data_IF_205161677836
#
_entry.id   IF_205161677836
#
_cell.length_a   1.000
_cell.length_b   1.000
_cell.length_c   1.000
_cell.angle_alpha   90.00
_cell.angle_beta   90.00
_cell.angle_gamma   90.00
#
_symmetry.space_group_name_H-M   'P 1'
#
loop_
_entity.id
_entity.type
_entity.pdbx_description
1 polymer ?
#
# COMPACT_ATOMS: atom_id res chain seq x y z
N UNK A 1 3.56 -10.29 -11.86
CA UNK A 1 1.96 -9.89 -11.49
C UNK A 1 1.75 -10.12 -10.28
N UNK A 2 0.89 -9.28 -9.99
CA UNK A 2 0.49 -9.31 -8.16
C UNK A 2 -0.76 -10.03 -7.85
N UNK A 3 -1.20 -10.84 -7.29
CA UNK A 3 -2.12 -11.37 -7.20
C UNK A 3 -2.52 -11.52 -5.31
N UNK A 4 -1.82 -10.69 -4.83
CA UNK A 4 -2.06 -10.07 -3.14
C UNK A 4 -1.92 -8.75 -2.52
N UNK A 5 -2.61 -7.80 -3.50
CA UNK A 5 -2.13 -6.41 -2.88
C UNK A 5 -2.46 -5.69 -1.33
N UNK A 6 -1.62 -5.31 -0.77
CA UNK A 6 -2.07 -4.65 0.08
C UNK A 6 -2.11 -3.10 0.32
N UNK A 7 -3.45 -2.51 0.27
CA UNK A 7 -3.55 -0.79 -0.38
C UNK A 7 -3.93 -0.25 1.17
N UNK A 8 -2.81 0.61 1.66
CA UNK A 8 -2.80 1.27 2.94
C UNK A 8 -3.41 2.88 2.45
N UNK A 9 -4.59 2.88 2.96
CA UNK A 9 -5.58 3.89 3.23
C UNK A 9 -5.11 5.16 3.74
N UNK A 10 -5.31 6.22 3.59
CA UNK A 10 -4.97 7.44 4.02
C UNK A 10 -6.64 8.22 4.21
N UNK A 11 -6.50 7.87 5.98
CA UNK A 11 -7.75 8.42 6.37
C UNK A 11 -8.22 10.17 6.35
N UNK A 12 -6.93 11.05 5.58
CA UNK A 12 -7.21 12.32 6.02
C UNK A 12 -8.07 12.59 4.72
N UNK A 13 -7.67 11.79 3.92
CA UNK A 13 -8.06 11.61 2.00
C UNK A 13 -9.51 11.31 1.60
N UNK A 14 -10.31 12.14 1.52
CA UNK A 14 -11.75 11.74 0.85
C UNK A 14 -11.35 10.73 -0.41
N UNK A 15 -10.72 11.15 -1.35
CA UNK A 15 -9.90 10.76 -3.04
C UNK A 15 -8.95 9.78 -2.62
N UNK A 16 -9.39 8.25 -2.49
CA UNK A 16 -8.37 7.37 -2.24
C UNK A 16 -7.56 7.04 -4.09
N UNK A 17 -6.68 7.41 -4.54
CA UNK A 17 -5.77 7.64 -4.92
C UNK A 17 -4.92 5.68 -5.00
N UNK A 18 -4.71 5.72 -4.29
CA UNK A 18 -4.03 4.51 -4.08
C UNK A 18 -4.55 3.57 -4.28
N UNK A 19 -6.28 3.20 -4.07
CA UNK A 19 -6.56 2.20 -4.09
C UNK A 19 -7.33 2.10 -5.96
N UNK A 20 -7.55 3.08 -6.27
CA UNK A 20 -7.75 3.48 -8.09
C UNK A 20 -6.39 2.88 -8.49
N UNK A 21 -5.67 2.78 -7.97
CA UNK A 21 -4.10 2.33 -8.98
C UNK A 21 -4.43 1.28 -8.68
N UNK A 22 -4.34 0.45 -7.42
CA UNK A 22 -4.17 -1.10 -7.17
C UNK A 22 -5.62 -1.99 -7.87
N UNK A 23 -6.59 -0.99 -7.93
CA UNK A 23 -7.73 -1.74 -8.95
C UNK A 23 -7.43 -1.73 -10.82
N UNK A 24 -6.68 -0.41 -10.70
CA UNK A 24 -6.36 -0.62 -12.29
C UNK A 24 -5.24 -1.62 -12.62
N UNK A 25 -4.15 -1.47 -11.78
CA UNK A 25 -3.29 -2.88 -11.89
C UNK A 25 -4.02 -3.69 -12.05
N UNK A 26 -5.03 -4.01 -10.83
CA UNK A 26 -5.42 -5.49 -11.23
C UNK A 26 -6.07 -6.02 -12.39
N UNK A 27 -7.11 -5.01 -13.04
CA UNK A 27 -7.88 -4.96 -13.84
C UNK A 27 -6.74 -5.63 -15.56
N UNK A 28 -6.13 -4.51 -15.22
CA UNK A 28 -5.12 -4.58 -16.25
C UNK A 28 -4.26 -5.77 -16.47
N UNK A 29 -4.46 -6.66 -15.40
CA UNK A 29 -3.35 -8.25 -15.51
C UNK A 29 -4.39 -9.03 -15.67
N UNK A 30 -4.17 -10.03 -17.07
CA UNK A 30 -4.72 -10.85 -17.51
C UNK A 30 -4.96 -11.87 -15.88
N UNK A 31 -5.33 -11.88 -15.60
CA UNK A 31 -5.26 -13.39 -13.95
C UNK A 31 -6.01 -14.42 -14.50
N UNK A 32 -5.75 -15.72 -14.49
CA UNK A 32 -6.91 -16.42 -14.48
C UNK A 32 -7.56 -16.52 -13.29
N UNK A 33 -6.75 -16.21 -11.88
CA UNK A 33 -7.43 -16.00 -10.93
C UNK A 33 -7.56 -14.64 -10.57
N UNK A 34 -8.82 -14.87 -9.42
CA UNK A 34 -8.94 -13.28 -9.20
C UNK A 34 -7.67 -12.72 -7.92
N UNK A 35 -7.47 -11.10 -8.08
CA UNK A 35 -6.76 -10.12 -7.30
C UNK A 35 -7.39 -10.05 -6.44
N UNK A 36 -7.04 -10.68 -5.42
CA UNK A 36 -6.81 -9.98 -3.80
C UNK A 36 -6.59 -8.02 -3.12
N UNK A 37 -7.35 -7.40 -3.25
CA UNK A 37 -6.87 -6.45 -2.92
C UNK A 37 -7.43 -6.12 -0.93
N UNK A 38 -6.32 -5.96 -0.53
CA UNK A 38 -6.97 -6.02 1.09
C UNK A 38 -6.65 -3.84 1.51
N UNK A 39 -7.24 -3.75 2.02
CA UNK A 39 -7.42 -2.17 2.41
C UNK A 39 -7.15 -2.19 3.92
N UNK A 40 -6.20 -1.70 4.28
CA UNK A 40 -5.13 -1.67 5.56
C UNK A 40 -5.13 -0.71 6.17
N UNK A 41 -5.63 -0.40 7.65
CA UNK A 41 -5.38 1.18 7.60
C UNK A 41 -5.48 0.94 9.25
N UNK A 42 -4.05 1.62 9.96
CA UNK A 42 -3.93 1.52 11.33
C UNK A 42 -4.43 2.76 11.70
N UNK A 43 -4.81 2.76 13.12
CA UNK A 43 -5.61 3.77 13.40
C UNK A 43 -4.19 3.57 14.94
N UNK A 44 -4.86 4.99 15.64
CA UNK A 44 -3.95 5.19 16.89
C UNK A 44 -4.31 6.50 17.67
N UNK A 45 -4.95 6.56 18.61
CA UNK A 45 -5.24 8.16 19.37
C UNK A 45 -4.97 7.81 20.78
N UNK A 46 -4.22 8.87 20.90
CA UNK A 46 -3.46 9.23 22.02
C UNK A 46 -4.50 9.48 23.43
N UNK A 47 -5.50 10.33 22.83
CA UNK A 47 -6.75 10.21 23.62
C UNK A 47 -7.04 9.23 24.73
N UNK A 48 -7.49 8.25 23.89
CA UNK A 48 -8.24 7.16 24.29
C UNK A 48 -7.09 6.26 25.44
N UNK A 49 -5.73 6.16 25.10
CA UNK A 49 -4.64 5.48 25.96
C UNK A 49 -4.75 6.44 27.50
N UNK A 50 -4.50 7.98 27.43
CA UNK A 50 -4.35 8.73 28.29
C UNK A 50 -5.52 8.67 29.40
N UNK A 51 -6.34 7.85 28.98
CA UNK A 51 -7.82 8.42 29.91
C UNK A 51 -7.56 6.86 31.00
N UNK A 52 -7.37 7.76 32.17
CA UNK A 52 -6.87 7.16 33.22
C UNK A 52 -7.96 6.30 34.34
N UNK A 53 -8.93 6.96 33.66
CA UNK A 53 -10.32 6.98 33.93
C UNK A 53 -11.08 5.11 33.85
N UNK A 54 -10.16 4.97 32.57
CA UNK A 54 -10.71 3.20 31.84
C UNK A 54 -10.13 2.46 32.41
N UNK A 55 -10.42 1.17 32.98
CA UNK A 55 -10.07 -0.12 32.87
C UNK A 55 -9.40 -0.57 31.62
N UNK A 56 -8.73 -1.41 32.11
CA UNK A 56 -7.90 -2.04 30.78
C UNK A 56 -8.89 -3.05 29.55
N UNK A 57 -10.47 -3.08 30.50
CA UNK A 57 -11.09 -3.98 29.50
C UNK A 57 -12.04 -3.26 28.67
N UNK A 58 -12.24 -1.83 29.36
CA UNK A 58 -12.93 -1.14 28.53
C UNK A 58 -12.22 -0.67 27.56
N UNK A 59 -10.63 -0.12 28.31
CA UNK A 59 -10.20 0.01 26.73
C UNK A 59 -10.31 -0.71 25.48
N UNK A 60 -10.13 -1.57 25.93
CA UNK A 60 -9.79 -3.07 25.04
C UNK A 60 -11.24 -3.01 24.01
N UNK A 61 -12.60 -2.90 24.75
CA UNK A 61 -13.38 -2.78 24.38
C UNK A 61 -14.08 -1.55 23.20
N UNK A 62 -13.29 -0.27 23.43
CA UNK A 62 -13.68 0.80 22.92
C UNK A 62 -12.41 0.40 21.98
N UNK A 63 -11.46 0.09 21.91
CA UNK A 63 -10.65 -0.05 20.37
C UNK A 63 -11.58 -1.15 19.08
N UNK A 64 -11.61 -1.62 20.18
CA UNK A 64 -12.77 -3.17 19.11
C UNK A 64 -14.05 -2.10 18.30
N UNK A 65 -14.40 -1.08 19.52
CA UNK A 65 -16.02 -0.53 18.56
C UNK A 65 -15.18 0.57 17.36
N UNK A 66 -14.30 1.19 17.78
CA UNK A 66 -13.75 2.28 16.77
C UNK A 66 -12.71 1.07 15.46
N UNK A 67 -12.34 0.51 15.98
CA UNK A 67 -11.97 -0.82 14.47
C UNK A 67 -13.02 -0.89 13.71
N UNK A 68 -14.05 -1.18 14.59
CA UNK A 68 -15.50 -1.86 13.63
C UNK A 68 -15.90 -0.65 12.77
N UNK A 69 -15.99 0.61 13.42
CA UNK A 69 -16.47 1.77 13.27
C UNK A 69 -15.33 1.86 11.74
N UNK A 70 -14.52 1.83 11.96
CA UNK A 70 -13.23 1.95 10.88
C UNK A 70 -14.01 1.26 9.74
N UNK A 71 -13.99 -0.18 9.68
CA UNK A 71 -14.10 -1.25 8.90
C UNK A 71 -15.60 -0.83 8.05
N UNK A 72 -16.82 -0.46 8.73
CA UNK A 72 -17.73 0.26 8.61
C UNK A 72 -17.45 1.47 7.39
N UNK A 73 -16.79 2.18 7.68
CA UNK A 73 -16.32 3.73 6.99
C UNK A 73 -15.59 2.99 5.51
N UNK A 74 -14.83 2.37 5.89
CA UNK A 74 -14.35 1.81 4.23
C UNK A 74 -15.14 1.13 3.41
N UNK A 75 -15.98 0.61 3.69
CA UNK A 75 -17.13 -0.15 2.61
C UNK A 75 -17.94 0.11 1.57
N UNK A 76 -18.34 1.94 1.76
CA UNK A 76 -18.28 2.37 0.31
C UNK A 76 -17.20 2.30 -0.34
N UNK A 77 -16.00 2.61 -0.43
CA UNK A 77 -15.28 2.41 -0.74
C UNK A 77 -15.02 1.33 -1.72
N UNK A 78 -15.56 0.01 -1.07
CA UNK A 78 -15.26 -1.23 -1.54
C UNK A 78 -16.43 -1.07 -2.56
N UNK A 79 -17.60 -0.65 -2.16
CA UNK A 79 -18.22 -0.90 -2.90
C UNK A 79 -18.16 -0.12 -4.61
N UNK A 80 -17.95 1.21 -4.46
CA UNK A 80 -17.57 2.14 -5.61
C UNK A 80 -16.21 1.33 -6.47
N UNK A 81 -15.73 0.47 -6.31
CA UNK A 81 -14.19 -0.04 -6.80
C UNK A 81 -14.65 -1.70 -7.12
N UNK A 82 -15.78 -2.19 -6.44
CA UNK A 82 -16.56 -3.54 -6.86
C UNK A 82 -16.55 -4.09 -8.31
N UNK A 83 -15.72 -5.18 -8.39
CA UNK A 83 -15.78 -5.72 -10.28
C UNK A 83 -15.08 -7.22 -10.20
N UNK A 84 -15.71 -7.60 -11.52
CA UNK A 84 -15.44 -8.72 -11.86
C UNK A 84 -13.55 -8.84 -11.74
N UNK A 85 -13.26 -10.12 -10.77
CA UNK A 85 -12.01 -10.39 -11.13
C UNK A 85 -10.91 -9.89 -9.86
N UNK A 86 -11.72 -9.03 -8.96
CA UNK A 86 -10.78 -8.44 -7.36
C UNK A 86 -11.89 -8.78 -6.49
N UNK A 87 -11.20 -9.63 -5.31
CA UNK A 87 -11.68 -10.08 -3.93
C UNK A 87 -11.32 -8.34 -3.05
N UNK A 88 -12.24 -7.90 -2.43
CA UNK A 88 -11.64 -7.51 -1.32
C UNK A 88 -11.56 -8.13 0.29
N UNK A 89 -10.75 -7.36 0.99
CA UNK A 89 -10.92 -7.20 2.37
C UNK A 89 -10.58 -6.28 2.78
N UNK A 90 -10.39 -6.23 4.15
CA UNK A 90 -10.34 -4.89 5.09
C UNK A 90 -9.54 -5.62 6.32
N UNK A 91 -8.59 -5.17 6.54
CA UNK A 91 -7.95 -5.22 7.75
C UNK A 91 -7.31 -3.67 8.70
N UNK A 92 -8.04 -3.45 9.53
CA UNK A 92 -7.82 -2.52 10.82
C UNK A 92 -7.62 -2.55 11.80
N UNK A 93 -6.16 -1.76 11.91
CA UNK A 93 -5.08 -2.14 13.39
C UNK A 93 -5.33 -0.71 14.45
N UNK A 94 -5.08 -0.93 15.49
CA UNK A 94 -5.01 -0.10 16.27
C UNK A 94 -3.07 -0.06 16.94
N UNK A 95 -2.45 0.68 16.10
CA UNK A 95 -0.99 0.93 16.35
C UNK A 95 -0.85 2.24 16.03
N UNK A 96 0.47 2.86 16.49
CA UNK A 96 0.61 3.75 16.57
C UNK A 96 1.53 4.44 15.60
N UNK A 97 2.19 2.78 15.37
CA UNK A 97 4.22 2.93 14.41
C UNK A 97 2.76 1.82 12.71
N UNK A 98 2.21 2.72 11.98
CA UNK A 98 2.26 2.48 10.86
C UNK A 98 3.09 1.77 9.83
N UNK A 99 3.91 2.04 10.00
CA UNK A 99 5.34 1.32 9.28
C UNK A 99 5.78 -0.24 9.55
N UNK A 100 5.67 -0.30 10.95
CA UNK A 100 5.46 -1.71 11.98
C UNK A 100 4.56 -2.50 11.47
N UNK A 101 3.08 -1.85 11.90
CA UNK A 101 1.94 -2.14 11.49
C UNK A 101 1.71 -2.98 10.17
N UNK A 102 2.00 -2.31 8.92
CA UNK A 102 2.25 -2.82 7.17
C UNK A 102 3.15 -3.64 7.16
N UNK A 103 4.24 -3.61 7.91
CA UNK A 103 5.15 -4.60 7.80
C UNK A 103 5.06 -5.82 8.38
N UNK A 104 4.51 -6.05 9.37
CA UNK A 104 4.09 -7.27 10.32
C UNK A 104 2.65 -7.71 9.12
N UNK A 105 1.94 -7.20 9.34
CA UNK A 105 0.75 -7.16 8.25
C UNK A 105 1.16 -8.10 6.60
N UNK A 106 2.12 -7.66 6.41
CA UNK A 106 3.02 -8.26 4.79
C UNK A 106 3.44 -9.52 4.99
N UNK A 107 4.33 -9.51 6.66
CA UNK A 107 4.84 -10.92 6.98
C UNK A 107 3.65 -12.13 7.45
N UNK A 108 2.74 -11.80 7.64
CA UNK A 108 1.67 -12.40 8.32
C UNK A 108 0.88 -13.25 7.29
N UNK A 109 0.67 -12.22 5.95
CA UNK A 109 -0.70 -12.28 5.06
C UNK A 109 0.18 -12.52 3.26
N UNK A 110 0.99 -12.89 3.95
CA UNK A 110 1.72 -13.07 2.11
C UNK A 110 1.11 -12.84 1.14
N UNK A 111 1.78 -10.85 1.31
CA UNK A 111 1.13 -10.13 -0.20
C UNK A 111 2.48 -9.86 -0.69
N UNK A 112 2.50 -9.62 -2.21
CA UNK A 112 3.03 -9.54 -3.15
C UNK A 112 3.32 -7.96 -3.65
N UNK A 113 2.67 -7.30 -3.02
CA UNK A 113 2.56 -5.75 -3.58
C UNK A 113 2.22 -4.64 -2.27
N UNK A 114 2.33 -3.31 -1.89
CA UNK A 114 1.58 -2.47 -1.27
C UNK A 114 1.92 -1.30 -1.83
N UNK A 115 0.63 -0.91 -1.86
CA UNK A 115 0.25 0.32 -2.57
C UNK A 115 0.03 1.29 -1.31
N UNK A 116 1.35 2.49 -1.20
CA UNK A 116 0.89 3.48 -0.36
C UNK A 116 0.62 5.02 -0.70
N UNK A 117 -0.45 6.07 -0.08
CA UNK A 117 0.04 7.43 -0.19
C UNK A 117 1.44 8.39 0.59
N UNK A 118 1.59 8.54 -0.57
CA UNK A 118 2.70 9.74 -0.20
C UNK A 118 2.37 11.10 -0.48
N UNK A 119 2.45 12.10 0.21
CA UNK A 119 1.99 13.87 0.01
C UNK A 119 3.05 14.11 -0.85
N UNK A 120 2.48 15.03 -1.95
CA UNK A 120 3.39 15.51 -3.06
C UNK A 120 3.50 17.19 -2.47
N UNK A 121 5.09 17.44 -1.99
CA UNK A 121 5.39 18.74 -1.72
C UNK A 121 5.57 19.59 -2.86
N UNK A 122 5.18 21.00 -3.51
CA UNK A 122 5.50 21.42 -4.87
C UNK A 122 6.89 21.39 -4.94
N UNK A 123 8.18 21.08 -4.52
CA UNK A 123 9.60 21.12 -4.84
C UNK A 123 9.36 19.90 -5.88
N UNK A 124 9.68 20.36 -7.37
CA UNK A 124 10.08 19.82 -8.34
C UNK A 124 11.51 18.51 -8.23
N UNK A 125 11.73 18.63 -7.44
CA UNK A 125 13.27 18.10 -6.96
C UNK A 125 13.08 16.87 -6.01
N UNK A 126 12.08 16.74 -5.15
CA UNK A 126 11.91 15.84 -3.85
C UNK A 126 11.10 14.81 -4.11
N UNK A 127 11.08 13.35 -4.50
CA UNK A 127 10.41 12.63 -3.56
C UNK A 127 10.62 12.68 -2.10
N UNK A 128 10.25 13.77 -1.62
CA UNK A 128 9.62 13.59 0.06
C UNK A 128 9.33 12.29 0.02
N UNK A 129 9.67 11.26 0.37
CA UNK A 129 9.54 10.06 0.79
C UNK A 129 9.45 10.06 2.92
N UNK A 130 8.72 10.46 3.28
CA UNK A 130 7.96 10.55 4.74
C UNK A 130 8.73 9.61 6.10
N UNK A 131 9.39 10.35 6.87
CA UNK A 131 10.25 8.94 7.78
C UNK A 131 9.61 7.54 8.23
N UNK A 132 8.11 7.74 7.67
CA UNK A 132 7.17 6.32 7.92
C UNK A 132 7.66 5.60 6.79
N UNK A 133 7.77 6.33 5.29
CA UNK A 133 8.25 5.60 4.35
C UNK A 133 9.48 4.75 3.95
N UNK A 134 10.51 5.70 4.75
CA UNK A 134 11.44 4.92 4.94
C UNK A 134 11.95 4.12 5.68
N UNK A 135 11.11 3.94 6.64
CA UNK A 135 11.28 2.79 7.68
C UNK A 135 10.84 1.61 7.00
N UNK A 136 9.39 1.89 6.56
CA UNK A 136 8.52 1.14 5.42
C UNK A 136 10.06 0.01 4.46
N UNK A 137 10.20 1.09 3.63
CA UNK A 137 10.89 0.67 2.70
C UNK A 137 12.21 -0.34 3.33
N UNK A 138 12.45 0.17 4.26
CA UNK A 138 14.06 -0.65 4.95
C UNK A 138 13.47 -2.07 5.73
N UNK A 139 12.04 -2.17 5.94
CA UNK A 139 11.43 -3.28 6.76
C UNK A 139 10.35 -4.28 5.69
N UNK A 140 9.52 -3.60 4.85
CA UNK A 140 8.77 -4.87 4.37
C UNK A 140 9.61 -5.12 3.05
N UNK A 141 9.33 -6.68 3.32
CA UNK A 141 9.91 -7.57 2.14
C UNK A 141 9.81 -7.67 0.71
N UNK A 142 8.65 -7.04 0.25
CA UNK A 142 7.69 -6.81 -0.90
C UNK A 142 7.93 -5.62 -1.55
N UNK A 143 7.82 -5.31 -2.52
CA UNK A 143 7.53 -3.88 -3.22
C UNK A 143 6.85 -2.83 -2.79
N UNK A 144 6.75 -1.64 -2.82
CA UNK A 144 5.68 -0.39 -2.47
C UNK A 144 5.64 0.37 -3.82
N UNK A 145 4.31 0.34 -3.95
CA UNK A 145 3.94 1.45 -5.03
C UNK A 145 3.65 2.80 -4.31
N UNK A 146 4.50 3.61 -4.13
CA UNK A 146 3.95 4.97 -3.90
C UNK A 146 3.06 6.11 -4.49
N UNK A 147 2.52 6.27 -3.88
CA UNK A 147 1.13 6.70 -4.70
C UNK A 147 0.77 8.27 -4.24
N UNK A 148 1.18 9.29 -5.22
CA UNK A 148 0.81 10.79 -5.39
C UNK A 148 -0.43 10.87 -5.77
N UNK A 149 -1.04 12.41 -5.30
CA UNK A 149 -2.55 12.96 -5.92
C UNK A 149 -2.58 12.67 -7.59
N UNK A 150 -3.34 13.27 -8.10
CA UNK A 150 -3.67 12.86 -9.51
C UNK A 150 -3.70 11.85 -10.36
N UNK A 151 -4.41 11.87 -11.47
CA UNK A 151 -4.72 10.94 -12.29
C UNK A 151 -3.48 10.46 -13.14
N UNK A 152 -3.23 9.19 -13.25
CA UNK A 152 -2.31 8.88 -14.25
C UNK A 152 -2.41 9.51 -16.13
N UNK A 153 -1.22 10.16 -16.33
CA UNK A 153 -1.30 10.75 -18.06
C UNK A 153 -1.42 9.40 -18.87
N UNK A 154 -1.91 9.83 -19.85
CA UNK A 154 -2.17 9.23 -21.15
C UNK A 154 -0.84 9.01 -21.78
N UNK A 155 0.53 9.45 -21.71
CA UNK A 155 1.57 8.59 -21.72
C UNK A 155 1.82 8.36 -20.59
N UNK A 156 2.39 7.21 -20.30
CA UNK A 156 3.03 6.74 -19.11
C UNK A 156 4.31 5.73 -19.70
N UNK A 157 5.59 6.69 -18.33
CA UNK A 157 7.10 6.18 -18.70
C UNK A 157 6.96 5.19 -17.84
N UNK A 158 7.80 4.29 -17.43
CA UNK A 158 8.35 3.88 -16.33
C UNK A 158 10.04 4.03 -16.78
N UNK A 159 10.56 4.79 -15.50
CA UNK A 159 12.34 5.04 -15.47
C UNK A 159 12.50 3.59 -14.48
N UNK A 160 13.63 2.86 -15.03
CA UNK A 160 14.55 2.17 -14.20
C UNK A 160 15.63 2.81 -13.67
N UNK A 161 15.53 2.56 -12.15
CA UNK A 161 16.97 3.06 -11.30
C UNK A 161 17.71 1.22 -11.67
N UNK A 162 19.07 1.02 -11.93
CA UNK A 162 20.01 -0.03 -11.28
C UNK A 162 20.92 0.49 -11.28
N UNK A 163 21.60 -0.69 -10.34
CA UNK A 163 22.70 -0.37 -9.73
C UNK A 163 24.02 -0.94 -10.74
N UNK A 164 24.49 -0.02 -11.64
CA UNK A 164 25.91 -0.45 -12.04
C UNK A 164 27.26 -0.20 -11.50
N UNK A 165 27.39 -0.48 -10.18
CA UNK A 165 28.81 -0.72 -9.42
C UNK A 165 29.62 -2.21 -9.90
N UNK A 166 30.42 -1.91 -10.62
CA UNK A 166 32.13 -2.29 -10.68
C UNK A 166 32.23 -3.84 -9.94
N UNK A 167 31.78 -3.59 -8.73
CA UNK A 167 31.42 -4.80 -8.03
C UNK A 167 31.19 -6.36 -8.85
N UNK A 168 31.36 -6.79 -9.00
CA UNK A 168 31.61 -8.74 -9.45
C UNK A 168 30.17 -9.35 -8.49
N UNK A 169 29.17 -8.63 -7.38
CA UNK A 169 28.47 -8.78 -6.98
C UNK A 169 26.95 -9.61 -7.30
N UNK A 170 27.45 -10.96 -7.52
CA UNK A 170 25.93 -11.67 -8.08
C UNK A 170 24.42 -11.22 -7.30
N UNK A 171 24.43 -11.06 -6.01
CA UNK A 171 23.24 -10.55 -5.53
C UNK A 171 22.99 -9.23 -5.71
N UNK A 172 23.72 -8.26 -6.65
CA UNK A 172 23.21 -7.16 -7.02
C UNK A 172 22.82 -7.17 -8.66
N UNK A 173 23.53 -8.17 -9.54
CA UNK A 173 23.08 -8.61 -10.60
C UNK A 173 21.74 -9.33 -10.93
N UNK A 174 21.51 -9.82 -9.70
CA UNK A 174 19.78 -10.38 -9.55
C UNK A 174 19.32 -9.92 -9.19
N UNK A 175 19.00 -9.10 -8.43
CA UNK A 175 18.43 -7.77 -8.00
C UNK A 175 17.66 -6.91 -8.76
N UNK A 176 18.71 -6.25 -10.41
CA UNK A 176 18.76 -5.31 -10.76
C UNK A 176 17.73 -6.47 -12.32
N UNK A 177 18.33 -7.16 -12.56
CA UNK A 177 17.53 -8.16 -13.49
C UNK A 177 15.57 -8.33 -13.05
N UNK A 178 15.55 -8.46 -11.56
CA UNK A 178 14.07 -8.59 -10.93
C UNK A 178 13.66 -7.32 -11.40
N UNK A 179 14.53 -6.16 -10.84
CA UNK A 179 13.75 -4.91 -10.56
C UNK A 179 13.51 -4.67 -12.45
N UNK A 180 14.31 -5.17 -13.19
CA UNK A 180 13.98 -4.62 -15.12
C UNK A 180 12.81 -5.53 -15.02
N UNK A 181 12.57 -7.11 -14.86
CA UNK A 181 11.89 -7.59 -15.49
C UNK A 181 10.54 -7.16 -14.52
N UNK A 182 10.54 -6.60 -13.15
CA UNK A 182 8.96 -5.92 -12.41
C UNK A 182 8.79 -4.37 -13.56
N UNK A 183 10.18 -3.87 -13.50
CA UNK A 183 9.16 -3.13 -14.41
C UNK A 183 8.53 -3.02 -16.02
N UNK A 184 9.09 -3.94 -16.58
CA UNK A 184 8.77 -4.12 -18.02
C UNK A 184 7.20 -4.72 -17.58
N UNK A 185 6.82 -6.01 -16.71
CA UNK A 185 5.57 -6.22 -16.33
C UNK A 185 4.72 -5.10 -16.02
N UNK A 186 5.39 -4.07 -15.09
CA UNK A 186 4.68 -2.58 -14.85
C UNK A 186 4.19 -2.00 -16.20
N UNK A 187 4.99 -1.63 -17.09
CA UNK A 187 5.10 -0.96 -18.05
C UNK A 187 4.04 -1.59 -19.13
N UNK A 188 4.02 -3.20 -19.38
CA UNK A 188 3.16 -4.11 -20.06
C UNK A 188 1.70 -3.77 -19.35
N UNK A 189 1.59 -3.76 -18.43
CA UNK A 189 -0.06 -3.16 -17.82
C UNK A 189 -0.73 -2.00 -17.96
N UNK A 190 0.42 -0.77 -18.11
CA UNK A 190 -0.11 0.52 -18.21
C UNK A 190 -0.14 0.47 -19.55
N UNK A 191 0.06 -0.03 -20.85
CA UNK A 191 0.18 0.50 -22.06
C UNK A 191 -0.59 0.10 -21.97
N UNK A 192 -2.12 -0.50 -21.67
CA UNK A 192 -3.19 -1.35 -22.47
C UNK A 192 -4.75 -0.63 -22.28
N UNK A 193 -4.42 0.51 -21.63
CA UNK A 193 -5.40 1.63 -21.13
C UNK A 193 -5.57 2.84 -22.30
#
# INVERSE_FOLDING_TARGET
KFNNILVVLNPENDKQYVLARAVRLAQEQKSQSPVKITLFLAIYDLSYEMSALLSSEERSEMHKNVIEQRKLAIQPYIEKYASDGIEFATTVVWNSNEAEAIATEVENQGYDLVVKYTKAEESLTSLIVTPVDWQLLRKCPVPILVVKDGDWKHQRRVLVAVNVSDDENEAHSSFNDELVSLSMDLAASLDRG
#
